data_IF_221475794421
#
_entry.id   IF_221475794421
#
_cell.length_a   1.000
_cell.length_b   1.000
_cell.length_c   1.000
_cell.angle_alpha   90.00
_cell.angle_beta   90.00
_cell.angle_gamma   90.00
#
_symmetry.space_group_name_H-M   'P 1'
#
loop_
_entity.id
_entity.type
_entity.pdbx_description
1 polymer ?
#
# COMPACT_ATOMS: atom_id res chain seq x y z
N UNK A 1 -1.91 23.72 18.67
CA UNK A 1 -2.67 22.46 17.57
C UNK A 1 -4.25 22.53 17.40
N UNK A 2 -4.90 22.76 16.11
CA UNK A 2 -5.92 23.39 15.26
C UNK A 2 -6.63 21.64 15.02
N UNK A 3 -8.11 21.65 15.88
CA UNK A 3 -8.90 20.30 15.71
C UNK A 3 -8.90 19.92 14.32
N UNK A 4 -8.65 20.37 13.39
CA UNK A 4 -8.15 19.60 12.20
C UNK A 4 -6.98 18.93 12.30
N UNK A 5 -6.09 19.10 12.69
CA UNK A 5 -4.75 18.39 12.74
C UNK A 5 -4.94 16.96 12.86
N UNK A 6 -6.16 16.22 14.55
CA UNK A 6 -6.21 15.75 14.97
C UNK A 6 -7.21 14.93 14.13
N UNK A 7 -8.06 14.95 13.46
CA UNK A 7 -8.71 14.44 12.90
C UNK A 7 -8.02 14.10 10.87
N UNK A 8 -6.89 14.66 10.78
CA UNK A 8 -5.96 14.37 9.40
C UNK A 8 -5.23 12.79 9.83
N UNK A 9 -4.57 13.18 11.14
CA UNK A 9 -3.75 12.10 11.58
C UNK A 9 -4.94 10.66 11.82
N UNK A 10 -5.81 10.90 12.31
CA UNK A 10 -7.08 10.17 12.63
C UNK A 10 -7.20 9.09 11.59
N UNK A 11 -7.38 9.91 10.16
CA UNK A 11 -7.90 9.60 9.16
C UNK A 11 -6.86 8.88 8.29
N UNK A 12 -5.84 9.31 8.62
CA UNK A 12 -4.17 8.55 7.86
C UNK A 12 -3.92 7.65 8.28
N UNK A 13 -3.94 7.34 9.77
CA UNK A 13 -3.62 5.84 10.55
C UNK A 13 -4.79 5.35 10.65
N UNK A 14 -6.15 5.35 10.46
CA UNK A 14 -6.83 4.61 9.58
C UNK A 14 -6.80 4.03 8.99
N UNK A 15 -6.46 4.83 7.46
CA UNK A 15 -6.63 4.54 6.25
C UNK A 15 -5.19 2.92 6.50
N UNK A 16 -4.32 3.80 6.58
CA UNK A 16 -2.65 2.62 7.12
C UNK A 16 -3.22 1.50 7.30
N UNK A 17 -4.14 1.25 8.36
CA UNK A 17 -4.53 -0.13 9.61
C UNK A 17 -4.81 -0.19 8.37
N UNK A 18 -6.09 0.12 7.81
CA UNK A 18 -7.09 -0.66 6.94
C UNK A 18 -6.23 -1.06 5.53
N UNK A 19 -5.47 -0.64 5.04
CA UNK A 19 -4.70 -0.83 3.81
C UNK A 19 -3.84 -1.78 4.61
N UNK A 20 -2.56 -1.63 5.15
CA UNK A 20 -2.07 -2.69 5.66
C UNK A 20 -2.62 -4.09 6.01
N UNK A 21 -3.86 -4.04 7.08
CA UNK A 21 -4.43 -5.16 7.34
C UNK A 21 -5.03 -5.79 6.19
N UNK A 22 -5.90 -5.11 5.49
CA UNK A 22 -6.11 -5.72 4.34
C UNK A 22 -5.33 -6.79 3.44
N UNK A 23 -4.14 -6.11 3.04
CA UNK A 23 -2.73 -6.51 2.74
C UNK A 23 -2.40 -7.65 3.62
N UNK A 24 -2.29 -8.53 4.92
CA UNK A 24 -2.19 -9.14 5.52
C UNK A 24 -2.98 -10.24 5.38
N UNK A 25 -4.50 -9.85 5.79
CA UNK A 25 -5.78 -10.41 5.08
C UNK A 25 -5.41 -11.81 3.78
N UNK A 26 -5.31 -10.48 2.50
CA UNK A 26 -5.33 -10.89 1.59
C UNK A 26 -4.03 -12.12 1.37
N UNK A 27 -3.03 -11.89 2.28
CA UNK A 27 -2.01 -12.74 2.16
C UNK A 27 -1.96 -14.32 2.64
N UNK A 28 -2.95 -14.20 3.69
CA UNK A 28 -2.37 -15.29 5.37
C UNK A 28 -3.96 -15.92 5.31
N UNK A 29 -5.21 -15.10 4.74
CA UNK A 29 -6.69 -15.48 4.89
C UNK A 29 -6.91 -16.30 4.15
N UNK A 30 -5.76 -17.15 3.54
CA UNK A 30 -6.42 -18.21 2.25
C UNK A 30 -6.90 -19.59 2.99
N UNK A 31 -7.91 -20.29 2.39
CA UNK A 31 -8.19 -21.89 3.25
C UNK A 31 -6.99 -22.83 2.30
N UNK A 32 -6.82 -22.19 0.70
CA UNK A 32 -5.67 -23.67 0.48
C UNK A 32 -4.54 -22.17 0.18
N UNK A 33 -3.23 -23.05 0.42
CA UNK A 33 -2.07 -22.10 -0.36
C UNK A 33 -2.40 -22.39 -1.72
N UNK A 34 -1.78 -21.24 -2.20
CA UNK A 34 -1.52 -21.07 -4.38
C UNK A 34 -1.05 -22.68 -4.67
N UNK A 35 0.10 -22.84 -4.33
CA UNK A 35 0.51 -24.16 -4.86
C UNK A 35 -0.40 -25.16 -4.98
N UNK A 36 -1.36 -25.58 -4.25
CA UNK A 36 -2.15 -26.55 -4.08
C UNK A 36 -3.57 -26.22 -4.57
N UNK A 37 -3.98 -24.76 -5.39
CA UNK A 37 -4.84 -24.92 -6.34
C UNK A 37 -4.58 -25.77 -7.22
N UNK A 38 -5.26 -26.83 -7.99
CA UNK A 38 -5.29 -27.71 -9.07
C UNK A 38 -6.33 -27.02 -10.32
N UNK A 39 -7.76 -26.44 -10.26
CA UNK A 39 -8.65 -26.61 -11.16
C UNK A 39 -8.61 -24.92 -11.60
N UNK A 40 -8.71 -25.06 -12.53
CA UNK A 40 -9.10 -23.70 -13.31
C UNK A 40 -10.20 -22.45 -12.56
N UNK A 41 -11.17 -22.84 -12.10
CA UNK A 41 -12.19 -22.43 -11.33
C UNK A 41 -11.63 -21.93 -10.08
N UNK A 42 -11.05 -22.34 -9.08
CA UNK A 42 -9.98 -22.36 -8.02
C UNK A 42 -9.11 -20.69 -8.22
N UNK A 43 -8.11 -20.82 -9.19
CA UNK A 43 -7.94 -19.53 -9.89
C UNK A 43 -8.47 -18.56 -10.32
N UNK A 44 -9.71 -18.53 -10.92
CA UNK A 44 -10.63 -17.48 -11.26
C UNK A 44 -11.68 -16.72 -9.82
N UNK A 45 -11.53 -17.96 -8.94
CA UNK A 45 -11.99 -17.16 -7.57
C UNK A 45 -11.03 -16.69 -7.13
N UNK A 46 -9.61 -16.96 -6.98
CA UNK A 46 -8.42 -15.92 -6.49
C UNK A 46 -8.45 -14.48 -7.20
N UNK A 47 -8.64 -14.69 -8.43
CA UNK A 47 -8.35 -13.41 -9.13
C UNK A 47 -9.93 -12.43 -8.64
N UNK A 48 -10.44 -12.91 -8.41
CA UNK A 48 -11.90 -11.78 -8.21
C UNK A 48 -11.61 -11.74 -6.67
N UNK A 49 -10.95 -12.49 -5.55
CA UNK A 49 -10.76 -12.40 -4.05
C UNK A 49 -9.81 -10.64 -4.49
N UNK A 50 -8.66 -10.59 -5.15
CA UNK A 50 -7.98 -10.01 -5.76
C UNK A 50 -8.53 -9.10 -5.53
N UNK A 51 -9.50 -8.58 -7.40
CA UNK A 51 -10.16 -7.86 -7.74
C UNK A 51 -11.09 -6.83 -6.55
N UNK A 52 -11.54 -7.76 -5.57
CA UNK A 52 -12.56 -7.35 -4.52
C UNK A 52 -11.11 -6.45 -3.25
N UNK A 53 -10.18 -7.04 -3.23
CA UNK A 53 -8.80 -6.48 -2.49
C UNK A 53 -8.44 -5.39 -2.91
N UNK A 54 -8.35 -5.01 -4.41
CA UNK A 54 -7.85 -3.93 -4.87
C UNK A 54 -9.45 -2.65 -5.02
N UNK A 55 -10.49 -3.27 -4.94
CA UNK A 55 -11.92 -2.31 -4.99
C UNK A 55 -11.80 -1.71 -3.57
N UNK A 56 -11.51 -2.40 -2.95
CA UNK A 56 -11.91 -2.40 -1.10
C UNK A 56 -10.38 -1.13 -0.69
N UNK A 57 -9.21 -1.50 -0.84
CA UNK A 57 -7.99 -0.89 -0.48
C UNK A 57 -7.67 0.75 -1.67
N UNK A 58 -8.08 0.82 -2.95
CA UNK A 58 -8.11 1.72 -3.71
C UNK A 58 -8.73 3.34 -3.18
N UNK A 59 -9.47 3.31 -2.10
CA UNK A 59 -10.38 4.34 -1.67
C UNK A 59 -9.11 5.06 -0.52
N UNK A 60 -8.75 4.13 0.18
CA UNK A 60 -8.01 4.26 1.48
C UNK A 60 -6.47 4.54 0.98
N UNK A 61 -5.78 3.87 -0.01
CA UNK A 61 -4.78 4.48 -0.76
C UNK A 61 -4.61 6.52 -0.73
N UNK A 62 -5.57 6.34 -1.60
CA UNK A 62 -6.00 7.66 -2.29
C UNK A 62 -5.98 8.83 -1.25
N UNK A 63 -7.08 8.31 0.16
CA UNK A 63 -6.89 9.03 1.67
C UNK A 63 -5.76 9.30 2.46
N UNK A 64 -5.10 7.88 2.17
CA UNK A 64 -3.65 8.27 3.32
C UNK A 64 -2.75 9.25 1.77
N UNK A 65 -2.75 9.14 0.66
CA UNK A 65 -1.95 10.38 0.02
C UNK A 65 -2.54 11.94 0.18
N UNK A 66 -4.03 11.95 0.51
CA UNK A 66 -4.15 13.49 0.59
C UNK A 66 -4.28 13.17 2.14
N UNK A 67 -4.13 13.13 3.34
CA UNK A 67 -4.04 12.99 4.27
C UNK A 67 -2.34 13.51 4.44
N UNK A 68 -1.16 12.49 3.74
CA UNK A 68 -0.06 12.55 3.73
C UNK A 68 0.44 14.13 3.26
N UNK A 69 -0.15 14.46 2.35
CA UNK A 69 -0.01 15.88 1.57
C UNK A 69 -0.28 16.93 2.56
N UNK A 70 -1.77 16.77 3.09
CA UNK A 70 -1.72 17.87 4.03
C UNK A 70 -1.24 18.01 5.45
N UNK A 71 -0.57 16.77 6.28
CA UNK A 71 0.07 16.71 6.89
C UNK A 71 1.75 17.33 6.42
N UNK A 72 2.18 16.99 5.33
CA UNK A 72 3.31 17.57 4.95
C UNK A 72 3.46 18.97 4.72
N UNK A 73 2.38 19.71 4.15
CA UNK A 73 2.20 21.26 4.10
C UNK A 73 2.37 21.71 5.50
N UNK A 74 1.44 21.07 6.15
CA UNK A 74 1.82 21.78 8.45
C UNK A 74 2.92 22.01 8.50
N UNK A 75 3.92 20.66 8.24
CA UNK A 75 5.36 20.34 8.83
C UNK A 75 6.31 21.74 7.84
N UNK A 76 5.99 21.75 6.49
CA UNK A 76 6.22 22.70 6.39
C UNK A 76 6.02 24.44 6.48
N UNK A 77 4.96 24.52 6.97
CA UNK A 77 4.60 25.83 7.42
C UNK A 77 5.54 26.04 8.86
N UNK A 78 5.66 24.99 9.15
CA UNK A 78 6.31 25.09 10.84
C UNK A 78 8.13 24.71 10.84
N UNK A 79 8.52 24.40 9.57
CA UNK A 79 9.58 24.05 9.92
C UNK A 79 10.01 25.23 8.65
N UNK A 80 10.16 25.97 7.96
CA UNK A 80 10.74 27.39 6.91
C UNK A 80 9.90 28.35 7.71
N UNK A 81 11.20 29.31 7.92
CA UNK A 81 11.16 30.92 8.38
C UNK A 81 10.58 31.32 6.89
N UNK A 82 9.92 32.59 7.05
CA UNK A 82 9.15 33.52 6.13
C UNK A 82 10.56 34.50 5.44
N UNK A 83 11.78 33.86 5.33
CA UNK A 83 12.52 33.79 4.29
C UNK A 83 13.74 33.06 3.91
N UNK A 84 12.96 31.30 4.31
CA UNK A 84 12.98 30.23 3.07
C UNK A 84 14.33 29.42 3.64
N UNK A 85 14.70 29.92 5.45
CA UNK A 85 15.84 28.65 5.91
C UNK A 85 14.80 27.79 7.03
N UNK A 86 15.62 26.94 7.28
CA UNK A 86 15.15 25.85 8.18
C UNK A 86 15.44 26.19 9.59
N UNK A 87 14.00 26.53 10.59
CA UNK A 87 14.87 27.17 11.71
C UNK A 87 15.45 26.32 12.81
N UNK A 88 15.26 24.97 12.31
CA UNK A 88 16.06 24.10 13.56
C UNK A 88 16.59 23.06 12.50
N UNK A 89 18.25 22.47 13.14
CA UNK A 89 18.49 21.00 12.83
C UNK A 89 17.09 19.89 12.94
N UNK A 90 16.56 20.12 14.11
CA UNK A 90 15.33 18.76 13.77
C UNK A 90 14.34 19.09 12.82
N UNK A 91 13.72 20.72 12.36
CA UNK A 91 12.91 21.11 11.11
C UNK A 91 13.91 20.27 9.80
N UNK A 92 15.23 20.26 9.94
CA UNK A 92 16.19 19.76 8.97
C UNK A 92 15.57 17.88 8.53
N UNK A 93 15.70 17.57 9.88
CA UNK A 93 15.43 15.93 10.04
C UNK A 93 14.49 15.28 9.29
N UNK A 94 13.05 16.36 9.83
CA UNK A 94 11.48 16.03 9.81
C UNK A 94 11.69 16.18 8.53
N UNK A 95 11.98 17.17 7.46
CA UNK A 95 11.70 17.40 6.07
C UNK A 95 12.46 16.26 5.31
N UNK A 96 13.31 15.61 5.79
CA UNK A 96 14.16 14.56 5.08
C UNK A 96 13.21 13.12 5.17
N UNK A 97 12.79 13.64 6.65
CA UNK A 97 12.10 12.06 6.78
C UNK A 97 10.64 12.07 6.22
N UNK A 98 10.01 12.89 5.84
CA UNK A 98 8.41 13.24 5.24
C UNK A 98 8.81 13.13 3.86
N UNK A 99 9.89 13.18 3.03
CA UNK A 99 10.20 12.82 1.26
C UNK A 99 10.64 11.38 1.46
N UNK A 100 11.19 10.89 2.86
CA UNK A 100 11.57 9.39 2.93
C UNK A 100 10.08 8.73 2.89
N UNK A 101 9.27 9.00 3.12
CA UNK A 101 8.23 8.53 3.45
C UNK A 101 7.32 8.99 2.16
N UNK A 102 7.30 9.63 1.64
CA UNK A 102 6.62 9.85 0.19
C UNK A 102 7.39 8.93 -0.80
N UNK A 103 8.25 8.70 -0.42
CA UNK A 103 9.38 7.92 -1.86
C UNK A 103 8.80 6.79 -1.31
N UNK A 104 8.69 5.97 -0.26
CA UNK A 104 8.33 4.90 0.02
C UNK A 104 7.09 4.31 -0.49
N UNK A 105 5.93 5.27 0.14
CA UNK A 105 4.72 5.55 -0.64
C UNK A 105 4.38 5.49 -1.84
N UNK A 106 5.61 6.11 -2.67
CA UNK A 106 5.17 6.07 -4.21
C UNK A 106 5.66 4.64 -4.49
N UNK A 107 6.55 4.37 -3.85
CA UNK A 107 7.33 3.00 -4.45
C UNK A 107 5.66 2.12 -4.57
N UNK A 108 5.14 1.88 -2.82
CA UNK A 108 4.36 0.83 -2.54
C UNK A 108 2.67 0.82 -3.06
N UNK A 109 2.15 2.32 -3.86
CA UNK A 109 1.36 2.26 -4.15
C UNK A 109 1.56 2.55 -5.87
N UNK A 110 2.90 2.50 -6.69
CA UNK A 110 3.08 1.85 -8.11
C UNK A 110 3.18 0.27 -7.68
N UNK A 111 3.82 -0.16 -6.94
CA UNK A 111 3.69 -1.68 -6.78
C UNK A 111 2.33 -2.18 -7.09
N UNK A 112 1.34 -1.46 -6.27
CA UNK A 112 -0.25 -1.90 -5.71
C UNK A 112 -0.84 -1.71 -7.58
N UNK A 113 -0.61 -0.94 -7.68
CA UNK A 113 -1.00 -0.52 -9.84
C UNK A 113 -0.50 -1.67 -10.52
N UNK A 114 0.42 -2.02 -9.90
CA UNK A 114 1.53 -3.40 -10.55
C UNK A 114 0.75 -4.26 -10.57
N UNK A 115 0.26 -4.68 -8.97
CA UNK A 115 -0.32 -6.36 -8.79
C UNK A 115 -1.67 -6.22 -9.32
N UNK A 116 -2.45 -4.98 -9.28
CA UNK A 116 -3.89 -4.95 -9.87
C UNK A 116 -3.70 -5.31 -11.46
N UNK A 117 -3.02 -4.31 -12.35
CA UNK A 117 -2.56 -4.76 -13.65
C UNK A 117 -2.43 -6.16 -13.63
N UNK A 118 -1.62 -6.99 -13.10
CA UNK A 118 -1.03 -8.28 -13.57
C UNK A 118 -2.30 -9.05 -13.18
N UNK A 119 -3.09 -8.84 -12.03
CA UNK A 119 -4.25 -9.22 -11.46
C UNK A 119 -5.42 -9.50 -12.79
N UNK A 120 -5.77 -8.27 -13.33
CA UNK A 120 -6.80 -8.41 -14.29
C UNK A 120 -6.26 -8.50 -15.88
N UNK A 121 -4.90 -8.90 -15.71
CA UNK A 121 -4.71 -9.37 -17.32
C UNK A 121 -4.95 -10.90 -16.85
N UNK A 122 -4.03 -11.34 -15.73
CA UNK A 122 -4.40 -13.25 -15.40
C UNK A 122 -5.75 -13.31 -15.19
N UNK A 123 -6.98 -12.27 -14.47
CA UNK A 123 -8.62 -12.59 -15.11
C UNK A 123 -8.81 -12.87 -16.42
N UNK A 124 -8.63 -12.05 -17.35
CA UNK A 124 -9.23 -11.77 -18.60
C UNK A 124 -8.75 -13.05 -19.46
N UNK A 125 -6.89 -13.43 -19.12
CA UNK A 125 -6.55 -14.86 -19.65
C UNK A 125 -7.41 -15.76 -18.90
N UNK A 126 -8.01 -16.48 -17.80
CA UNK A 126 -8.38 -17.45 -17.35
C UNK A 126 -9.90 -17.77 -18.24
N UNK A 127 -10.82 -16.78 -18.45
CA UNK A 127 -12.28 -16.68 -19.02
C UNK A 127 -11.60 -17.57 -20.34
N UNK A 128 -10.57 -17.69 -20.70
CA UNK A 128 -10.38 -18.68 -22.29
C UNK A 128 -9.42 -19.54 -22.35
N UNK A 129 -9.44 -20.17 -20.93
CA UNK A 129 -8.48 -21.24 -20.41
C UNK A 129 -9.89 -22.71 -20.49
N UNK A 130 -8.98 -23.67 -21.34
CA UNK A 130 -10.09 -24.79 -21.47
C UNK A 130 -9.07 -25.90 -20.22
N UNK A 131 -7.72 -25.69 -19.97
CA UNK A 131 -7.14 -26.89 -19.25
C UNK A 131 -6.18 -25.64 -18.56
N UNK A 132 -5.75 -26.48 -17.42
CA UNK A 132 -4.72 -25.85 -16.46
C UNK A 132 -2.70 -25.70 -17.23
N UNK A 133 -2.80 -26.30 -18.38
CA UNK A 133 -1.83 -26.65 -19.23
C UNK A 133 -1.13 -24.91 -19.77
N UNK A 134 -2.81 -24.13 -20.32
CA UNK A 134 -2.92 -23.01 -20.98
C UNK A 134 -3.50 -22.19 -19.96
N UNK A 135 -3.12 -21.97 -18.77
CA UNK A 135 -3.37 -21.47 -17.54
C UNK A 135 -2.03 -21.20 -16.88
N UNK A 136 -0.75 -21.74 -17.13
CA UNK A 136 0.10 -21.81 -16.71
C UNK A 136 0.86 -20.31 -16.48
N UNK A 137 0.57 -19.33 -17.26
CA UNK A 137 1.25 -18.03 -17.46
C UNK A 137 0.21 -17.26 -16.39
N UNK A 138 -0.82 -17.23 -16.03
CA UNK A 138 -1.98 -17.10 -14.98
C UNK A 138 -1.44 -17.53 -13.72
N UNK A 139 -1.37 -18.71 -13.82
CA UNK A 139 -0.58 -19.16 -12.36
C UNK A 139 0.56 -18.28 -12.00
N UNK A 140 1.38 -18.32 -12.88
CA UNK A 140 2.54 -17.39 -12.63
C UNK A 140 2.30 -15.92 -12.02
N UNK A 141 1.58 -15.42 -12.95
CA UNK A 141 0.98 -13.92 -12.12
C UNK A 141 0.69 -13.88 -11.12
N UNK A 142 -0.04 -15.13 -10.45
CA UNK A 142 -0.74 -14.94 -9.20
C UNK A 142 0.43 -15.24 -8.25
N UNK A 143 1.48 -16.18 -8.63
CA UNK A 143 2.46 -16.59 -7.89
C UNK A 143 3.32 -15.23 -7.72
N UNK A 144 3.64 -14.37 -8.73
CA UNK A 144 3.82 -13.10 -8.05
C UNK A 144 3.84 -12.40 -7.15
N UNK A 145 2.58 -11.98 -7.53
CA UNK A 145 1.38 -11.29 -6.78
C UNK A 145 1.56 -11.79 -4.94
N UNK A 146 1.89 -12.99 -5.04
CA UNK A 146 1.68 -13.55 -3.64
C UNK A 146 2.72 -14.02 -3.21
N UNK A 147 3.81 -14.10 -3.54
CA UNK A 147 5.44 -14.51 -3.61
C UNK A 147 6.08 -13.30 -3.11
N UNK A 148 6.26 -12.36 -3.67
CA UNK A 148 7.18 -11.12 -4.27
C UNK A 148 6.35 -9.64 -3.65
N UNK A 149 5.31 -9.27 -4.75
CA UNK A 149 4.56 -7.78 -4.83
C UNK A 149 3.85 -7.87 -3.33
N UNK A 150 3.18 -8.59 -3.13
CA UNK A 150 2.25 -8.26 -1.50
C UNK A 150 4.00 -8.05 -0.45
N UNK A 151 4.20 -8.84 0.12
CA UNK A 151 5.28 -9.37 1.23
C UNK A 151 5.93 -8.09 1.18
N UNK A 152 6.72 -7.41 -0.11
CA UNK A 152 6.96 -6.51 -0.52
C UNK A 152 6.39 -4.75 0.30
N UNK A 153 4.95 -4.87 -0.10
CA UNK A 153 4.46 -4.02 0.18
C UNK A 153 4.07 -4.01 1.81
N UNK A 154 4.18 -5.17 2.38
CA UNK A 154 3.28 -5.43 3.83
C UNK A 154 5.48 -4.72 4.72
N UNK A 155 6.15 -5.52 4.06
CA UNK A 155 7.55 -4.99 5.04
C UNK A 155 7.71 -3.89 4.85
N UNK A 156 7.47 -2.60 3.47
CA UNK A 156 7.23 -1.42 3.23
C UNK A 156 6.33 -0.80 4.42
N UNK A 157 5.26 -1.45 4.28
CA UNK A 157 4.23 -0.46 5.29
C UNK A 157 4.71 -0.51 6.70
N UNK A 158 4.98 -1.86 7.24
CA UNK A 158 5.60 -1.48 8.32
C UNK A 158 6.72 -0.50 8.65
N UNK A 159 7.52 -0.60 7.72
CA UNK A 159 8.97 1.03 7.73
C UNK A 159 8.05 2.00 7.99
N UNK A 160 7.32 2.22 6.83
CA UNK A 160 6.04 3.45 7.15
C UNK A 160 5.65 3.64 8.70
N UNK A 161 5.09 2.79 8.19
CA UNK A 161 4.94 2.67 10.72
C UNK A 161 5.58 3.39 11.38
N UNK A 162 6.85 2.75 11.34
CA UNK A 162 7.90 2.77 12.61
C UNK A 162 8.56 4.59 11.90
N UNK A 163 8.80 4.97 11.09
CA UNK A 163 9.23 6.16 10.40
C UNK A 163 7.98 7.13 11.04
N UNK A 164 6.57 6.64 11.06
CA UNK A 164 5.53 8.01 11.93
C UNK A 164 5.87 7.65 13.26
N UNK A 165 6.58 6.81 13.83
CA UNK A 165 6.33 6.82 15.18
C UNK A 165 7.60 7.68 15.39
N UNK A 166 8.49 7.19 14.54
CA UNK A 166 9.60 8.45 14.96
C UNK A 166 9.53 10.07 14.89
N UNK A 167 8.64 9.95 13.64
CA UNK A 167 8.49 11.45 13.66
C UNK A 167 7.56 11.78 14.24
N UNK A 168 6.96 10.75 15.33
CA UNK A 168 6.00 11.51 16.48
C UNK A 168 6.82 12.14 17.50
N UNK A 169 7.89 10.96 18.03
CA UNK A 169 8.28 10.88 19.21
C UNK A 169 9.62 12.04 18.91
N UNK A 170 9.87 12.70 18.36
CA UNK A 170 10.73 13.82 18.15
C UNK A 170 10.03 15.25 17.92
N UNK A 171 8.39 15.17 18.23
CA UNK A 171 7.58 16.48 18.83
C UNK A 171 7.70 16.32 20.47
#
# INVERSE_FOLDING_TARGET
MSTYSNQVIFLHVLSAVIWLGAMISARYGRVKPLRELSTPEEYIYETERYKRFFKLTFPFIILLFLTSVLMALGYKDNAIDPQGFMTTDTAVVMYKMIHTKGAIWTVMAMNMGLMAWINAKAAKNFDHCSNMKECAKCKDALWIIYNYLMPINIILGAVEIMLGVILQSSF
#
